data_IF_434683584685
#
_entry.id   IF_434683584685
#
_cell.length_a   1.000
_cell.length_b   1.000
_cell.length_c   1.000
_cell.angle_alpha   90.00
_cell.angle_beta   90.00
_cell.angle_gamma   90.00
#
_symmetry.space_group_name_H-M   'P 1'
#
loop_
_entity.id
_entity.type
_entity.pdbx_description
1 polymer ?
#
# COMPACT_ATOMS: atom_id res chain seq x y z
N UNK A 1 -116.89 -16.20 -20.43
CA UNK A 1 -116.56 -16.79 -21.96
C UNK A 1 -115.81 -16.38 -22.66
N UNK A 2 -115.93 -15.41 -23.35
CA UNK A 2 -114.98 -14.56 -24.28
C UNK A 2 -113.68 -13.58 -23.80
N UNK A 3 -113.44 -13.29 -22.65
CA UNK A 3 -112.61 -12.85 -22.49
C UNK A 3 -111.65 -13.86 -21.56
N UNK A 4 -112.01 -14.93 -20.97
CA UNK A 4 -110.83 -15.99 -20.60
C UNK A 4 -110.32 -16.56 -22.13
N UNK A 5 -111.21 -17.01 -22.96
CA UNK A 5 -110.61 -17.60 -24.40
C UNK A 5 -109.63 -16.22 -24.97
N UNK A 6 -109.33 -14.80 -24.43
CA UNK A 6 -108.69 -13.99 -25.18
C UNK A 6 -107.37 -13.88 -24.55
N UNK A 7 -107.48 -13.67 -23.37
CA UNK A 7 -106.23 -14.08 -22.08
C UNK A 7 -105.52 -15.27 -22.28
N UNK A 8 -105.98 -16.85 -22.58
CA UNK A 8 -106.08 -17.80 -22.75
C UNK A 8 -105.29 -17.93 -24.39
N UNK A 9 -105.96 -17.30 -25.34
CA UNK A 9 -105.15 -16.98 -26.65
C UNK A 9 -103.64 -16.19 -26.50
N UNK A 10 -104.07 -14.96 -25.90
CA UNK A 10 -102.50 -13.98 -25.82
C UNK A 10 -101.60 -14.81 -25.18
N UNK A 11 -101.52 -15.88 -24.13
CA UNK A 11 -100.83 -16.25 -22.57
C UNK A 11 -100.05 -17.02 -23.76
N UNK A 12 -101.15 -18.19 -24.92
CA UNK A 12 -100.68 -19.22 -25.87
C UNK A 12 -99.67 -18.73 -26.90
N UNK A 13 -100.04 -17.45 -27.38
CA UNK A 13 -99.24 -16.12 -28.45
C UNK A 13 -98.00 -15.45 -27.57
N UNK A 14 -98.14 -15.72 -26.60
CA UNK A 14 -96.78 -14.82 -25.56
C UNK A 14 -96.10 -16.58 -25.62
N UNK A 15 -96.46 -17.70 -25.53
CA UNK A 15 -95.45 -18.58 -24.47
C UNK A 15 -95.00 -19.76 -25.91
N UNK A 16 -95.93 -19.44 -27.16
CA UNK A 16 -95.39 -20.49 -28.23
C UNK A 16 -95.26 -19.36 -29.61
N UNK A 17 -95.44 -18.44 -29.46
CA UNK A 17 -94.97 -17.47 -30.50
C UNK A 17 -93.14 -17.06 -30.59
N UNK A 18 -92.40 -17.64 -30.54
CA UNK A 18 -90.95 -17.80 -30.68
C UNK A 18 -90.51 -17.33 -31.42
N UNK A 19 -90.63 -16.17 -32.84
CA UNK A 19 -90.73 -15.66 -33.58
C UNK A 19 -90.13 -13.87 -33.18
N UNK A 20 -90.52 -13.43 -32.12
CA UNK A 20 -89.88 -12.58 -31.64
C UNK A 20 -88.52 -12.70 -30.54
N UNK A 21 -87.97 -13.71 -30.19
CA UNK A 21 -86.85 -14.59 -29.32
C UNK A 21 -85.66 -15.43 -31.08
N UNK A 22 -85.99 -15.75 -31.96
CA UNK A 22 -85.48 -16.48 -33.12
C UNK A 22 -85.37 -15.27 -33.34
N UNK A 23 -85.90 -14.36 -33.83
CA UNK A 23 -85.16 -12.97 -34.94
C UNK A 23 -84.08 -12.15 -34.01
N UNK A 24 -84.60 -12.28 -32.47
CA UNK A 24 -83.43 -11.44 -31.60
C UNK A 24 -82.09 -12.28 -31.57
N UNK A 25 -82.31 -13.42 -31.70
CA UNK A 25 -80.94 -14.56 -31.67
C UNK A 25 -79.98 -14.72 -32.99
N UNK A 26 -81.31 -14.65 -34.16
CA UNK A 26 -80.34 -14.37 -35.35
C UNK A 26 -79.47 -13.27 -36.06
N UNK A 27 -80.52 -12.21 -35.30
CA UNK A 27 -79.77 -10.62 -35.24
C UNK A 27 -78.31 -10.74 -34.91
N UNK A 28 -78.11 -11.32 -33.43
CA UNK A 28 -77.99 -11.51 -32.63
C UNK A 28 -76.40 -12.29 -33.51
N UNK A 29 -76.66 -13.63 -33.43
CA UNK A 29 -75.68 -14.49 -34.36
C UNK A 29 -74.85 -13.48 -35.67
N UNK A 30 -76.15 -12.54 -36.55
CA UNK A 30 -75.41 -11.97 -38.11
C UNK A 30 -74.56 -11.13 -37.18
N UNK A 31 -74.94 -9.99 -35.94
CA UNK A 31 -74.11 -9.29 -35.62
C UNK A 31 -72.49 -9.73 -34.58
N UNK A 32 -72.88 -10.70 -34.28
CA UNK A 32 -71.41 -11.27 -33.63
C UNK A 32 -70.36 -11.82 -34.34
N UNK A 33 -71.11 -12.64 -35.57
CA UNK A 33 -70.74 -13.46 -36.56
C UNK A 33 -70.20 -12.29 -38.05
N UNK A 34 -71.18 -11.51 -38.39
CA UNK A 34 -71.05 -10.61 -39.64
C UNK A 34 -70.24 -9.36 -39.09
N UNK A 35 -71.12 -8.71 -38.26
CA UNK A 35 -70.44 -7.10 -38.14
C UNK A 35 -68.93 -7.45 -37.00
N UNK A 36 -68.95 -8.20 -36.10
CA UNK A 36 -67.77 -8.04 -35.23
C UNK A 36 -66.55 -8.66 -35.43
N UNK A 37 -66.81 -10.02 -35.99
CA UNK A 37 -65.31 -11.09 -36.57
C UNK A 37 -64.83 -10.08 -38.13
N UNK A 38 -66.06 -10.44 -39.07
CA UNK A 38 -66.01 -9.63 -40.63
C UNK A 38 -64.84 -10.18 -41.09
N UNK A 39 -64.30 -9.92 -41.81
CA UNK A 39 -62.52 -10.44 -42.42
C UNK A 39 -61.41 -10.21 -41.49
N UNK A 40 -61.65 -10.11 -40.62
CA UNK A 40 -60.56 -9.86 -39.77
C UNK A 40 -59.32 -11.22 -39.21
N UNK A 41 -60.31 -12.63 -39.44
CA UNK A 41 -59.39 -13.50 -39.21
C UNK A 41 -58.39 -13.73 -41.04
N UNK A 42 -59.14 -13.70 -41.93
CA UNK A 42 -58.91 -13.22 -43.17
C UNK A 42 -57.97 -12.71 -43.50
N UNK A 43 -58.03 -11.29 -42.91
CA UNK A 43 -56.68 -10.28 -42.86
C UNK A 43 -55.53 -10.85 -42.27
N UNK A 44 -55.53 -11.16 -41.16
CA UNK A 44 -54.64 -11.42 -40.55
C UNK A 44 -54.11 -12.57 -41.15
N UNK A 45 -54.80 -13.94 -41.45
CA UNK A 45 -54.10 -14.92 -42.39
C UNK A 45 -53.01 -14.33 -43.84
N UNK A 46 -53.65 -13.65 -44.28
CA UNK A 46 -53.33 -12.88 -45.51
C UNK A 46 -51.74 -11.86 -45.07
N UNK A 47 -51.98 -11.52 -43.80
CA UNK A 47 -50.74 -10.77 -43.01
C UNK A 47 -49.86 -11.51 -42.63
N UNK A 48 -49.99 -12.93 -42.51
CA UNK A 48 -49.40 -14.09 -41.86
C UNK A 48 -48.68 -14.66 -43.39
N UNK A 49 -49.34 -14.89 -44.11
CA UNK A 49 -48.98 -15.19 -45.50
C UNK A 49 -47.97 -14.11 -46.27
N UNK A 50 -48.32 -13.07 -46.26
CA UNK A 50 -47.27 -12.02 -46.82
C UNK A 50 -45.63 -12.03 -45.97
N UNK A 51 -45.89 -12.01 -44.20
CA UNK A 51 -44.86 -12.21 -43.55
C UNK A 51 -43.98 -13.73 -44.03
N UNK A 52 -44.66 -14.98 -44.32
CA UNK A 52 -44.29 -16.05 -44.58
C UNK A 52 -43.52 -15.47 -45.86
N UNK A 53 -44.23 -15.50 -46.82
CA UNK A 53 -43.34 -15.11 -48.19
C UNK A 53 -41.96 -14.02 -48.12
N UNK A 54 -41.93 -12.96 -47.21
CA UNK A 54 -40.65 -12.02 -47.02
C UNK A 54 -39.68 -12.98 -46.37
N UNK A 55 -40.17 -13.69 -45.63
CA UNK A 55 -39.54 -14.44 -44.72
C UNK A 55 -38.52 -15.70 -45.89
N UNK A 56 -39.32 -16.04 -46.49
CA UNK A 56 -39.21 -17.89 -47.21
C UNK A 56 -37.86 -17.23 -48.49
N UNK A 57 -38.63 -15.73 -49.63
CA UNK A 57 -37.86 -15.41 -50.42
C UNK A 57 -36.89 -14.33 -50.18
N UNK A 58 -37.07 -13.34 -49.34
CA UNK A 58 -36.13 -12.37 -49.17
C UNK A 58 -35.37 -12.29 -47.90
N UNK A 59 -35.50 -13.35 -46.45
CA UNK A 59 -34.79 -13.10 -45.70
C UNK A 59 -33.91 -14.47 -45.37
N UNK A 60 -34.27 -15.37 -46.24
CA UNK A 60 -33.69 -17.06 -45.92
C UNK A 60 -32.71 -16.66 -47.24
N UNK A 61 -32.52 -15.73 -48.18
CA UNK A 61 -31.36 -15.55 -49.22
C UNK A 61 -30.75 -14.41 -48.27
N UNK A 62 -31.28 -13.45 -47.88
CA UNK A 62 -30.47 -12.60 -46.96
C UNK A 62 -29.37 -13.26 -46.25
N UNK A 63 -30.02 -14.07 -45.19
CA UNK A 63 -29.09 -14.17 -43.81
C UNK A 63 -28.19 -15.14 -44.21
N UNK A 64 -28.05 -16.11 -45.62
CA UNK A 64 -27.34 -16.70 -46.04
C UNK A 64 -26.14 -16.23 -46.60
N UNK A 65 -26.72 -15.06 -47.94
CA UNK A 65 -25.22 -14.76 -48.67
C UNK A 65 -24.46 -13.87 -47.06
N UNK A 66 -25.33 -13.35 -46.17
CA UNK A 66 -24.40 -12.56 -45.13
C UNK A 66 -23.71 -13.91 -44.28
N UNK A 67 -24.30 -14.80 -44.08
CA UNK A 67 -23.29 -16.15 -43.48
C UNK A 67 -22.46 -16.12 -44.22
N UNK A 68 -22.54 -16.55 -45.52
CA UNK A 68 -21.66 -17.10 -46.30
C UNK A 68 -20.46 -16.11 -46.95
N UNK A 69 -20.98 -14.44 -46.41
CA UNK A 69 -19.56 -13.45 -46.58
C UNK A 69 -19.16 -13.30 -45.22
N UNK A 70 -19.96 -13.56 -43.96
CA UNK A 70 -19.03 -13.05 -42.52
C UNK A 70 -18.32 -14.29 -41.71
N UNK A 71 -18.99 -15.22 -41.76
CA UNK A 71 -18.17 -16.59 -41.30
C UNK A 71 -17.06 -16.59 -41.95
N UNK A 72 -16.41 -17.22 -43.07
CA UNK A 72 -14.94 -17.39 -43.66
C UNK A 72 -14.39 -16.17 -43.04
N UNK A 73 -14.70 -14.67 -42.93
CA UNK A 73 -14.13 -13.63 -42.22
C UNK A 73 -13.94 -13.78 -41.05
N UNK A 74 -14.61 -14.01 -40.44
CA UNK A 74 -14.38 -14.29 -38.80
C UNK A 74 -13.46 -15.69 -38.58
N UNK A 75 -13.91 -16.98 -39.04
CA UNK A 75 -12.81 -17.96 -38.81
C UNK A 75 -11.75 -17.72 -39.78
N UNK A 76 -11.17 -16.57 -40.01
CA UNK A 76 -10.03 -16.33 -40.87
C UNK A 76 -9.21 -15.70 -39.84
N UNK A 77 -10.29 -14.60 -38.95
CA UNK A 77 -9.89 -13.17 -37.92
C UNK A 77 -9.34 -14.01 -36.31
N UNK A 78 -10.26 -15.16 -36.59
CA UNK A 78 -10.50 -15.62 -35.07
C UNK A 78 -8.79 -16.83 -35.26
N UNK A 79 -8.39 -17.81 -36.44
CA UNK A 79 -7.28 -18.10 -37.32
C UNK A 79 -6.20 -17.13 -36.52
N UNK A 80 -5.94 -15.78 -36.92
CA UNK A 80 -5.56 -14.99 -36.68
C UNK A 80 -5.00 -14.96 -35.13
N UNK A 81 -6.29 -14.45 -34.74
CA UNK A 81 -5.81 -14.28 -33.06
C UNK A 81 -5.68 -15.55 -32.36
N UNK A 82 -5.27 -16.82 -32.59
CA UNK A 82 -4.62 -17.85 -31.84
C UNK A 82 -3.53 -17.62 -32.41
N UNK A 83 -3.03 -17.51 -33.47
CA UNK A 83 -1.69 -17.44 -33.94
C UNK A 83 -1.04 -16.36 -33.11
N UNK A 84 -1.37 -15.00 -33.02
CA UNK A 84 -0.88 -14.35 -32.02
C UNK A 84 -0.74 -14.80 -30.43
N UNK A 85 -1.95 -15.63 -30.05
CA UNK A 85 -1.81 -15.76 -28.94
C UNK A 85 -0.43 -16.83 -28.23
N UNK A 86 -0.77 -17.93 -29.49
CA UNK A 86 0.55 -18.65 -29.38
C UNK A 86 2.15 -18.06 -29.53
N UNK A 87 1.85 -17.30 -30.43
CA UNK A 87 3.44 -16.26 -30.59
C UNK A 87 3.80 -15.52 -29.19
N UNK A 88 2.35 -15.06 -28.57
CA UNK A 88 2.76 -14.18 -27.43
C UNK A 88 3.11 -15.15 -26.13
N UNK A 89 2.42 -16.69 -26.15
CA UNK A 89 2.68 -17.63 -25.08
C UNK A 89 4.45 -17.95 -25.44
N UNK A 90 4.72 -18.15 -26.37
CA UNK A 90 6.40 -18.88 -26.77
C UNK A 90 7.00 -17.96 -26.11
N UNK A 91 6.68 -16.37 -26.90
CA UNK A 91 7.91 -15.10 -26.38
C UNK A 91 7.57 -14.99 -24.61
N UNK A 92 6.59 -15.39 -24.85
CA UNK A 92 6.91 -15.41 -22.89
C UNK A 92 7.65 -16.44 -22.25
N UNK A 93 7.55 -17.55 -22.56
CA UNK A 93 8.60 -18.37 -22.18
C UNK A 93 9.62 -18.83 -22.34
N UNK A 94 10.28 -17.84 -24.07
CA UNK A 94 11.40 -17.58 -24.48
C UNK A 94 11.99 -16.51 -23.37
N UNK A 95 11.11 -15.43 -23.19
CA UNK A 95 11.67 -14.17 -22.11
C UNK A 95 12.03 -15.07 -20.63
N UNK A 96 11.08 -15.74 -20.33
CA UNK A 96 11.21 -16.53 -19.48
C UNK A 96 12.56 -17.34 -19.03
N UNK A 97 12.73 -18.19 -19.64
CA UNK A 97 14.11 -19.13 -19.57
C UNK A 97 15.45 -17.88 -19.63
N UNK A 98 14.99 -17.03 -20.69
CA UNK A 98 16.45 -16.17 -20.86
C UNK A 98 16.52 -15.64 -19.60
N UNK A 99 15.43 -14.89 -18.90
CA UNK A 99 15.65 -14.34 -17.35
C UNK A 99 16.42 -15.23 -16.34
N UNK A 100 16.06 -16.43 -16.33
CA UNK A 100 16.15 -17.35 -15.20
C UNK A 100 17.59 -17.89 -15.35
N UNK A 101 17.86 -18.03 -16.67
CA UNK A 101 19.78 -17.70 -17.21
C UNK A 101 19.99 -17.25 -16.55
N UNK A 102 20.18 -15.81 -16.96
CA UNK A 102 21.12 -14.85 -16.25
C UNK A 102 20.50 -14.30 -14.92
N UNK A 103 20.11 -14.56 -13.99
CA UNK A 103 19.16 -15.09 -12.94
C UNK A 103 20.65 -15.66 -12.58
N UNK A 104 20.43 -17.13 -12.39
CA UNK A 104 21.24 -18.32 -12.36
C UNK A 104 22.61 -17.49 -12.07
N UNK A 105 23.33 -17.07 -13.52
CA UNK A 105 24.64 -16.95 -13.85
C UNK A 105 24.97 -15.62 -12.48
N UNK A 106 23.69 -14.95 -12.49
CA UNK A 106 24.08 -13.98 -10.96
C UNK A 106 24.37 -14.11 -9.62
N UNK A 107 23.51 -15.19 -10.04
CA UNK A 107 23.70 -15.94 -8.08
C UNK A 107 25.37 -16.78 -8.31
N UNK A 108 26.06 -17.40 -9.22
CA UNK A 108 26.99 -18.05 -9.37
C UNK A 108 27.74 -17.10 -9.54
N UNK A 109 27.87 -15.74 -10.21
CA UNK A 109 29.22 -14.74 -9.96
C UNK A 109 29.29 -14.15 -8.55
N UNK A 110 27.54 -13.60 -7.55
CA UNK A 110 27.98 -13.52 -6.27
C UNK A 110 28.02 -14.18 -5.24
N UNK A 111 27.88 -15.72 -5.59
CA UNK A 111 28.76 -16.47 -4.75
C UNK A 111 29.88 -16.83 -4.64
N UNK A 112 30.47 -16.82 -6.06
CA UNK A 112 32.08 -16.64 -6.18
C UNK A 112 32.54 -15.45 -5.38
N UNK A 113 31.97 -14.29 -5.47
CA UNK A 113 31.95 -12.74 -4.68
C UNK A 113 32.13 -13.23 -3.20
N UNK A 114 31.13 -13.79 -2.82
CA UNK A 114 30.66 -13.86 -1.30
C UNK A 114 31.87 -15.18 -0.91
N UNK A 115 32.16 -16.20 -1.49
CA UNK A 115 33.29 -17.08 -0.95
C UNK A 115 34.44 -16.78 -1.02
N UNK A 116 35.21 -15.80 -2.18
CA UNK A 116 36.33 -14.88 -1.87
C UNK A 116 36.34 -13.93 -0.68
N UNK A 117 34.82 -13.32 -0.04
CA UNK A 117 35.28 -12.54 1.30
C UNK A 117 34.52 -13.26 2.20
N UNK A 118 34.52 -14.35 2.44
CA UNK A 118 34.53 -15.41 3.45
C UNK A 118 35.78 -15.45 3.26
N UNK A 119 36.62 -16.26 2.49
CA UNK A 119 37.59 -16.74 2.98
C UNK A 119 38.88 -15.26 2.92
N UNK A 120 38.96 -14.34 2.68
CA UNK A 120 39.37 -13.32 3.52
C UNK A 120 39.06 -12.83 4.51
N UNK A 121 38.30 -12.60 4.95
CA UNK A 121 37.14 -12.82 6.82
C UNK A 121 37.95 -14.00 7.51
N UNK A 122 38.41 -15.11 6.52
CA UNK A 122 38.35 -16.28 7.92
C UNK A 122 40.21 -15.75 7.93
N UNK A 123 40.60 -15.62 6.95
CA UNK A 123 42.36 -14.97 6.69
C UNK A 123 42.38 -13.80 7.87
N UNK A 124 41.58 -12.43 7.60
CA UNK A 124 42.17 -11.83 8.65
C UNK A 124 41.36 -11.81 10.24
N UNK A 125 40.43 -13.14 10.41
CA UNK A 125 40.06 -13.42 12.10
C UNK A 125 41.36 -13.89 12.29
N UNK A 126 42.06 -15.46 11.29
CA UNK A 126 42.52 -15.94 11.80
C UNK A 126 44.17 -14.96 11.87
N UNK A 127 44.18 -14.20 11.09
CA UNK A 127 45.68 -13.33 11.42
C UNK A 127 45.46 -12.75 12.96
N UNK A 128 44.41 -12.02 12.84
CA UNK A 128 44.04 -11.43 14.68
C UNK A 128 44.14 -12.50 15.84
N UNK A 129 43.87 -13.71 15.65
CA UNK A 129 43.73 -14.68 16.61
C UNK A 129 45.35 -14.98 17.14
N UNK A 130 46.23 -14.92 16.26
CA UNK A 130 47.39 -15.38 16.00
C UNK A 130 48.31 -14.05 16.45
N UNK A 131 48.07 -13.08 16.28
CA UNK A 131 48.52 -11.62 16.53
C UNK A 131 48.26 -11.52 18.49
N UNK A 132 47.24 -12.13 18.09
CA UNK A 132 46.58 -12.33 20.24
C UNK A 132 47.27 -13.55 20.78
N UNK A 133 47.37 -15.12 20.34
CA UNK A 133 48.03 -15.67 20.50
C UNK A 133 49.86 -15.16 21.11
N UNK A 134 50.81 -14.73 19.85
CA UNK A 134 52.05 -13.94 19.84
C UNK A 134 51.98 -12.91 21.11
N UNK A 135 50.63 -11.99 21.45
CA UNK A 135 50.95 -11.05 22.11
C UNK A 135 50.56 -11.81 24.26
N UNK A 136 49.93 -13.00 24.06
CA UNK A 136 49.20 -13.59 24.80
C UNK A 136 50.71 -14.37 25.34
N UNK A 137 51.49 -14.81 24.29
CA UNK A 137 53.29 -15.44 24.67
C UNK A 137 53.75 -14.59 25.54
N UNK A 138 53.79 -13.40 24.93
CA UNK A 138 54.43 -12.07 25.28
C UNK A 138 54.24 -11.85 26.61
N UNK A 139 53.13 -11.86 27.12
CA UNK A 139 52.73 -11.28 27.97
C UNK A 139 53.10 -12.77 29.45
N UNK A 140 52.91 -13.57 28.72
CA UNK A 140 53.44 -15.40 29.49
C UNK A 140 54.70 -14.95 30.03
N UNK A 141 55.64 -14.70 29.37
CA UNK A 141 57.49 -14.50 29.48
C UNK A 141 57.25 -13.44 30.13
N UNK A 142 56.79 -12.29 29.85
CA UNK A 142 56.67 -10.99 31.04
C UNK A 142 56.48 -11.17 31.99
N UNK A 143 55.68 -12.36 32.75
CA UNK A 143 54.87 -12.37 33.80
C UNK A 143 55.89 -13.52 34.46
N UNK A 144 56.26 -14.68 33.67
CA UNK A 144 57.58 -15.69 34.24
C UNK A 144 58.52 -14.77 34.39
N UNK A 145 59.60 -14.33 33.82
CA UNK A 145 60.72 -12.99 34.20
C UNK A 145 60.40 -12.18 35.20
N UNK A 146 59.22 -11.77 35.34
CA UNK A 146 59.04 -10.97 36.88
C UNK A 146 58.80 -11.99 38.19
N UNK A 147 57.73 -13.18 37.50
CA UNK A 147 57.98 -13.59 38.78
C UNK A 147 59.40 -14.61 39.34
N UNK A 148 60.54 -14.60 38.41
CA UNK A 148 61.79 -15.35 38.17
C UNK A 148 62.69 -13.92 39.11
N UNK A 149 62.48 -12.54 38.84
CA UNK A 149 62.82 -11.36 39.27
C UNK A 149 62.57 -11.35 41.11
N UNK A 150 61.57 -11.50 40.87
CA UNK A 150 60.69 -11.66 42.41
C UNK A 150 61.01 -12.86 43.64
N UNK A 151 61.37 -14.24 42.81
CA UNK A 151 61.91 -15.15 43.50
C UNK A 151 63.66 -15.02 43.76
N UNK A 152 64.29 -14.08 43.15
CA UNK A 152 65.58 -13.83 43.35
C UNK A 152 65.75 -12.43 44.33
N UNK A 153 64.72 -11.94 43.92
CA UNK A 153 64.93 -10.83 45.26
C UNK A 153 64.48 -11.26 46.73
N UNK A 154 63.38 -11.89 46.98
CA UNK A 154 62.84 -13.11 48.41
C UNK A 154 64.17 -14.05 48.74
N UNK A 155 64.68 -14.61 47.85
CA UNK A 155 66.31 -15.91 47.55
C UNK A 155 67.20 -14.47 48.74
N UNK A 156 67.59 -13.89 48.03
CA UNK A 156 68.52 -12.83 48.63
C UNK A 156 68.18 -11.92 49.61
N UNK A 157 67.27 -12.10 49.74
CA UNK A 157 66.51 -11.40 51.47
C UNK A 157 66.33 -12.42 52.07
N UNK A 158 65.97 -13.76 52.43
CA UNK A 158 66.33 -14.93 53.17
C UNK A 158 67.59 -14.80 53.39
N UNK A 159 68.89 -15.13 52.12
CA UNK A 159 70.37 -14.81 52.33
C UNK A 159 70.38 -13.94 53.36
N UNK A 160 69.99 -13.14 53.21
CA UNK A 160 70.12 -11.80 54.43
C UNK A 160 69.55 -11.63 56.00
N UNK A 161 68.80 -12.25 55.68
CA UNK A 161 67.83 -13.15 56.81
C UNK A 161 68.69 -13.99 57.74
N UNK A 162 69.32 -14.70 56.63
CA UNK A 162 70.38 -15.94 56.99
C UNK A 162 71.71 -15.15 57.71
N UNK A 163 72.32 -14.58 57.30
CA UNK A 163 73.29 -14.05 57.54
C UNK A 163 72.82 -13.18 59.01
N UNK A 164 72.30 -12.64 58.98
CA UNK A 164 71.87 -11.59 60.17
C UNK A 164 71.54 -12.68 61.37
N UNK A 165 70.88 -13.79 61.34
CA UNK A 165 70.51 -14.56 62.12
C UNK A 165 71.46 -15.52 62.45
N UNK A 166 72.75 -15.93 61.54
CA UNK A 166 74.53 -16.53 61.64
C UNK A 166 74.88 -15.44 62.48
N UNK A 167 74.49 -13.49 62.22
CA UNK A 167 75.23 -12.82 63.30
C UNK A 167 74.68 -12.51 64.77
N UNK A 168 73.42 -12.97 64.90
CA UNK A 168 72.45 -12.93 66.13
C UNK A 168 72.82 -14.31 66.83
N UNK A 169 72.65 -15.32 66.59
CA UNK A 169 72.96 -16.60 66.91
C UNK A 169 74.58 -16.41 67.79
N UNK A 170 75.55 -15.61 66.59
CA UNK A 170 76.83 -15.29 67.23
C UNK A 170 77.22 -14.45 68.54
N UNK A 171 76.47 -13.59 68.52
CA UNK A 171 76.04 -12.66 69.93
C UNK A 171 75.09 -13.62 70.91
N UNK A 172 74.10 -14.17 70.23
CA UNK A 172 73.31 -15.56 71.51
C UNK A 172 74.59 -16.31 72.16
N UNK A 173 75.63 -16.81 71.34
CA UNK A 173 76.21 -17.97 71.91
C UNK A 173 77.84 -17.17 72.57
N UNK A 174 77.69 -15.76 73.22
CA UNK A 174 78.32 -15.20 73.95
C UNK A 174 77.63 -14.66 75.11
N UNK A 175 76.52 -14.98 75.31
CA UNK A 175 75.72 -14.41 76.22
C UNK A 175 74.41 -15.40 76.80
N UNK A 176 75.17 -16.55 77.07
CA UNK A 176 74.14 -17.43 78.08
C UNK A 176 74.22 -19.12 78.80
N UNK A 177 75.69 -18.67 79.47
CA UNK A 177 75.53 -19.95 80.36
C UNK A 177 74.98 -19.19 81.59
N UNK A 178 73.43 -19.17 81.97
CA UNK A 178 73.21 -18.99 83.06
C UNK A 178 71.82 -19.16 82.83
N UNK A 179 71.06 -20.00 83.54
CA UNK A 179 69.29 -19.86 83.84
C UNK A 179 68.60 -19.61 83.17
N UNK A 180 67.11 -20.36 82.55
CA UNK A 180 66.42 -20.85 83.06
C UNK A 180 65.88 -22.16 83.13
N UNK A 181 65.66 -23.45 84.44
CA UNK A 181 64.72 -24.43 84.32
C UNK A 181 63.49 -24.16 84.50
N UNK A 182 62.30 -25.05 83.93
CA UNK A 182 61.02 -25.64 84.83
C UNK A 182 59.82 -23.89 84.97
N UNK A 183 58.88 -24.23 84.41
CA UNK A 183 57.83 -25.02 84.20
C UNK A 183 56.20 -24.48 84.08
N UNK A 184 55.31 -24.37 83.62
CA UNK A 184 53.83 -24.65 83.71
C UNK A 184 52.93 -23.41 83.71
N UNK A 185 51.70 -23.93 82.81
CA UNK A 185 50.52 -23.12 82.97
C UNK A 185 50.32 -22.26 82.31
N UNK A 186 49.03 -21.90 81.52
CA UNK A 186 47.51 -21.41 81.60
C UNK A 186 47.54 -20.26 81.09
N UNK A 187 46.62 -20.38 79.42
CA UNK A 187 45.23 -20.37 79.03
C UNK A 187 44.99 -19.13 78.58
N UNK A 188 44.30 -18.59 77.34
CA UNK A 188 43.47 -18.22 76.69
C UNK A 188 43.17 -16.88 76.70
N UNK A 189 43.25 -16.00 74.97
CA UNK A 189 41.85 -15.97 74.53
C UNK A 189 41.75 -14.81 73.64
N UNK A 190 40.96 -14.64 72.14
CA UNK A 190 41.38 -13.79 70.99
C UNK A 190 41.92 -12.62 70.27
N UNK A 191 42.12 -12.70 69.06
CA UNK A 191 40.99 -13.26 68.58
C UNK A 191 41.21 -12.17 66.73
N UNK A 192 40.91 -12.89 65.83
CA UNK A 192 40.90 -12.34 64.18
C UNK A 192 41.73 -12.60 63.01
N UNK A 193 41.19 -13.39 61.93
CA UNK A 193 40.99 -13.13 60.59
C UNK A 193 42.12 -13.31 59.74
N UNK A 194 41.74 -13.63 58.42
CA UNK A 194 42.18 -13.59 56.89
C UNK A 194 43.33 -15.30 56.78
N UNK A 195 42.72 -16.09 56.20
CA UNK A 195 42.77 -16.25 54.55
C UNK A 195 44.19 -16.31 53.96
N UNK A 196 44.25 -17.43 53.83
CA UNK A 196 44.53 -17.90 52.55
C UNK A 196 45.96 -18.38 52.27
N UNK A 197 46.37 -19.96 51.65
CA UNK A 197 45.54 -20.62 50.61
C UNK A 197 46.01 -21.82 50.10
N UNK A 198 46.35 -22.51 48.96
CA UNK A 198 46.91 -23.44 48.54
C UNK A 198 46.51 -25.09 48.76
N UNK A 199 46.49 -26.39 48.44
CA UNK A 199 46.49 -26.45 46.68
C UNK A 199 46.22 -28.25 47.26
N UNK A 200 45.67 -28.65 45.90
CA UNK A 200 45.66 -29.02 44.96
C UNK A 200 44.56 -29.41 43.90
N UNK A 201 45.09 -29.77 42.49
CA UNK A 201 44.66 -30.88 41.37
C UNK A 201 43.65 -31.29 40.74
N UNK A 202 43.17 -31.10 40.16
CA UNK A 202 42.58 -31.93 38.99
C UNK A 202 41.70 -33.12 38.40
N UNK A 203 41.08 -32.95 37.62
CA UNK A 203 40.40 -33.58 36.72
C UNK A 203 38.83 -34.90 37.03
N UNK A 204 38.07 -34.67 35.58
CA UNK A 204 37.61 -34.59 34.85
C UNK A 204 36.58 -35.88 34.92
N UNK A 205 35.91 -36.38 34.25
CA UNK A 205 34.77 -37.04 33.34
C UNK A 205 33.46 -37.37 34.25
N UNK A 206 31.57 -36.47 34.23
CA UNK A 206 31.27 -37.60 33.15
C UNK A 206 30.09 -38.01 33.55
N UNK A 207 28.72 -37.85 32.88
CA UNK A 207 27.46 -39.12 33.25
C UNK A 207 26.83 -38.77 34.84
N UNK A 208 25.48 -38.81 34.71
CA UNK A 208 24.32 -39.02 33.86
C UNK A 208 22.84 -39.36 34.28
N UNK A 209 21.96 -38.74 33.31
CA UNK A 209 20.67 -39.13 34.13
C UNK A 209 20.22 -39.11 35.38
N UNK A 210 18.74 -38.84 35.42
CA UNK A 210 17.84 -39.58 35.04
C UNK A 210 16.30 -38.44 35.85
N UNK A 211 15.24 -38.79 35.04
CA UNK A 211 13.89 -38.78 35.43
C UNK A 211 12.95 -37.42 36.49
N UNK A 212 11.96 -36.95 36.66
CA UNK A 212 10.64 -36.90 35.52
C UNK A 212 9.30 -36.78 36.22
N UNK A 213 8.19 -35.86 35.54
CA UNK A 213 7.05 -35.92 36.03
C UNK A 213 6.35 -34.84 37.23
N UNK A 214 5.84 -33.70 37.26
CA UNK A 214 4.41 -34.08 37.37
C UNK A 214 3.17 -33.06 36.74
N UNK A 215 2.15 -33.65 36.40
CA UNK A 215 0.96 -32.49 36.80
C UNK A 215 -0.13 -33.00 37.48
N UNK A 216 -0.90 -32.27 37.82
CA UNK A 216 -2.21 -31.28 37.33
C UNK A 216 -2.35 -30.62 37.99
N UNK A 217 -3.43 -29.52 37.38
CA UNK A 217 -5.10 -28.53 37.77
C UNK A 217 -5.33 -29.00 38.55
N UNK A 218 -7.30 -28.42 38.94
CA UNK A 218 -7.28 -26.67 38.80
C UNK A 218 -8.05 -25.86 40.35
N UNK A 219 -8.36 -24.59 39.51
CA UNK A 219 -9.99 -24.47 40.25
C UNK A 219 -9.71 -22.51 39.75
N UNK A 220 -11.05 -22.53 39.64
CA UNK A 220 -11.84 -20.93 39.33
C UNK A 220 -11.97 -19.74 40.41
N UNK A 221 -12.25 -18.51 39.89
CA UNK A 221 -13.18 -17.88 40.71
C UNK A 221 -13.18 -16.36 40.07
N UNK A 222 -14.45 -15.83 39.71
CA UNK A 222 -14.65 -14.51 39.32
C UNK A 222 -13.83 -13.23 39.14
N UNK A 223 -14.35 -12.31 37.58
CA UNK A 223 -15.27 -11.27 37.43
C UNK A 223 -14.95 -10.16 38.24
N UNK A 224 -14.04 -9.23 38.73
CA UNK A 224 -15.55 -7.99 37.79
C UNK A 224 -14.62 -6.22 37.42
N UNK A 225 -15.08 -5.50 36.30
CA UNK A 225 -15.37 -4.09 36.18
C UNK A 225 -14.06 -3.37 35.64
N UNK A 226 -14.51 -2.48 34.50
CA UNK A 226 -14.16 -1.42 34.42
C UNK A 226 -12.97 -0.55 34.56
N UNK A 227 -12.30 -0.29 33.40
CA UNK A 227 -11.66 1.17 33.77
C UNK A 227 -11.75 1.61 32.01
N UNK A 228 -11.76 3.22 31.67
CA UNK A 228 -12.22 3.64 30.57
C UNK A 228 -10.07 4.14 29.90
N UNK A 229 -10.13 4.17 28.64
CA UNK A 229 -9.25 4.77 28.38
C UNK A 229 -9.22 6.11 28.63
N UNK A 230 -7.82 6.96 28.70
CA UNK A 230 -8.44 8.26 28.78
C UNK A 230 -6.67 8.69 29.18
N UNK A 231 -5.97 8.51 27.75
CA UNK A 231 -4.56 8.66 27.37
C UNK A 231 -4.59 10.80 27.51
N UNK A 232 -4.25 11.22 28.12
CA UNK A 232 -3.65 12.28 28.33
C UNK A 232 -2.27 12.23 28.53
N UNK A 233 -1.31 13.10 27.74
CA UNK A 233 -0.28 13.41 28.26
C UNK A 233 0.74 13.70 29.11
N UNK A 234 1.78 12.59 28.41
CA UNK A 234 3.13 12.57 29.45
C UNK A 234 4.33 12.88 29.06
N UNK A 235 4.48 14.54 28.98
CA UNK A 235 5.94 15.19 28.29
C UNK A 235 6.62 15.69 29.53
N UNK A 236 7.30 14.99 30.11
CA UNK A 236 8.22 15.10 30.77
C UNK A 236 9.46 14.07 31.75
N UNK A 237 10.81 14.68 31.85
CA UNK A 237 11.29 13.42 32.74
C UNK A 237 12.16 12.27 31.78
N UNK A 238 12.87 12.59 30.96
CA UNK A 238 14.58 11.60 31.01
C UNK A 238 15.08 12.68 30.53
N UNK A 239 15.50 13.15 31.87
CA UNK A 239 17.01 14.47 31.59
C UNK A 239 17.63 14.59 33.14
N UNK A 240 17.85 12.86 33.19
CA UNK A 240 18.49 13.25 34.73
C UNK A 240 19.30 11.62 34.35
N UNK A 241 20.56 11.20 34.29
CA UNK A 241 21.70 11.00 34.31
C UNK A 241 22.32 10.94 32.60
N UNK A 242 23.02 11.82 32.89
CA UNK A 242 24.34 12.14 31.45
C UNK A 242 25.83 12.53 32.61
N UNK A 243 26.45 11.53 33.18
CA UNK A 243 26.98 12.23 34.39
C UNK A 243 28.36 12.96 33.43
N UNK A 244 29.00 13.93 33.85
CA UNK A 244 30.22 14.50 33.87
C UNK A 244 31.04 13.68 32.69
N UNK A 245 30.55 13.52 31.37
CA UNK A 245 31.89 13.12 30.40
C UNK A 245 32.34 14.93 29.87
N UNK A 246 33.49 14.67 30.14
CA UNK A 246 34.61 15.89 29.57
C UNK A 246 34.66 15.68 27.80
N UNK A 247 33.82 16.41 27.34
CA UNK A 247 34.24 17.00 26.09
C UNK A 247 35.19 18.07 26.19
N UNK A 248 35.96 18.02 24.82
CA UNK A 248 36.73 18.90 23.89
C UNK A 248 35.84 20.37 23.46
N UNK A 249 35.43 20.85 23.29
CA UNK A 249 34.82 21.68 22.92
C UNK A 249 36.00 22.56 21.19
N UNK A 250 35.63 22.57 20.07
CA UNK A 250 36.65 23.35 19.29
C UNK A 250 37.32 24.61 19.68
N UNK A 251 36.93 25.52 20.35
CA UNK A 251 37.17 26.01 21.16
C UNK A 251 38.59 26.02 21.92
N UNK A 252 38.66 25.22 23.00
CA UNK A 252 39.54 24.38 23.70
C UNK A 252 40.63 23.66 23.30
N UNK A 253 40.59 22.77 21.91
CA UNK A 253 41.23 22.10 21.02
C UNK A 253 42.09 23.99 20.08
N UNK A 254 41.32 24.79 19.34
CA UNK A 254 41.96 25.99 19.08
C UNK A 254 43.11 26.66 20.26
N UNK A 255 42.48 27.02 21.71
CA UNK A 255 43.59 27.43 22.69
C UNK A 255 44.67 26.09 23.23
N UNK A 256 44.31 25.20 22.80
CA UNK A 256 45.69 23.85 23.26
C UNK A 256 46.26 24.10 22.09
N UNK A 257 46.15 24.22 20.75
CA UNK A 257 47.08 24.69 19.43
C UNK A 257 47.54 26.01 20.10
N UNK A 258 47.17 26.93 20.23
CA UNK A 258 47.97 28.46 20.14
C UNK A 258 49.07 28.10 21.77
N UNK A 259 48.40 27.59 22.77
CA UNK A 259 49.38 26.84 24.04
C UNK A 259 50.58 25.96 23.54
N UNK A 260 50.52 25.39 22.58
CA UNK A 260 51.51 24.33 22.47
C UNK A 260 52.27 25.15 21.65
N UNK A 261 51.97 25.81 20.33
CA UNK A 261 52.53 27.04 20.06
C UNK A 261 53.83 27.78 20.46
N UNK A 262 53.31 28.53 21.96
CA UNK A 262 54.21 29.60 22.37
C UNK A 262 54.87 28.87 23.53
N UNK A 263 54.42 27.30 23.56
CA UNK A 263 56.03 27.07 24.64
C UNK A 263 57.20 26.68 23.27
N UNK A 264 56.46 26.31 22.49
CA UNK A 264 57.58 25.77 21.37
C UNK A 264 58.40 27.00 20.58
N UNK A 265 57.74 28.08 20.78
CA UNK A 265 58.65 29.66 20.64
C UNK A 265 59.57 30.13 21.79
N UNK A 266 59.14 29.20 23.20
CA UNK A 266 60.22 29.86 24.30
C UNK A 266 60.96 28.96 23.91
N UNK A 267 61.60 27.63 23.25
CA UNK A 267 62.30 27.08 22.98
C UNK A 267 62.54 25.38 23.70
N UNK A 268 61.41 24.98 24.27
CA UNK A 268 61.31 23.84 24.96
C UNK A 268 61.65 22.99 24.12
N UNK A 269 62.24 22.02 24.54
CA UNK A 269 62.67 20.61 23.04
C UNK A 269 61.58 19.74 23.61
N UNK A 270 60.93 19.51 24.70
CA UNK A 270 59.91 18.28 25.01
C UNK A 270 58.53 18.78 24.94
N UNK A 271 57.99 19.19 23.80
CA UNK A 271 56.62 19.98 23.62
C UNK A 271 56.11 18.58 22.45
N UNK A 272 55.14 18.07 22.58
CA UNK A 272 54.60 17.42 21.87
C UNK A 272 53.91 17.95 20.62
N UNK A 273 53.43 17.03 19.73
CA UNK A 273 52.02 17.88 18.86
C UNK A 273 50.91 17.64 18.87
N UNK A 274 49.94 18.36 18.75
CA UNK A 274 48.53 18.54 19.09
C UNK A 274 47.77 17.13 18.31
N UNK A 275 47.93 16.61 17.17
CA UNK A 275 47.86 15.32 16.57
C UNK A 275 48.43 14.35 17.60
N UNK A 276 49.79 14.02 17.97
CA UNK A 276 49.79 13.17 19.28
C UNK A 276 49.09 13.02 20.62
N UNK A 277 48.55 14.17 20.73
CA UNK A 277 47.68 14.59 22.13
C UNK A 277 45.87 13.96 21.44
N UNK A 278 45.81 14.10 20.62
CA UNK A 278 44.83 14.02 19.87
C UNK A 278 44.54 12.09 19.60
N UNK A 279 45.79 11.50 19.54
CA UNK A 279 45.50 10.19 18.79
C UNK A 279 44.58 9.33 19.93
N UNK A 280 43.64 8.15 19.24
CA UNK A 280 43.00 7.77 20.03
C UNK A 280 41.34 8.49 20.78
N UNK A 281 41.61 10.00 20.18
CA UNK A 281 40.29 10.59 20.65
C UNK A 281 39.23 10.33 19.59
N UNK A 282 37.97 10.22 20.28
CA UNK A 282 36.42 9.87 19.92
C UNK A 282 35.86 11.52 19.27
N UNK A 283 35.82 11.77 18.24
CA UNK A 283 34.98 12.93 17.38
C UNK A 283 33.60 12.67 17.09
N UNK A 284 32.42 12.82 18.24
CA UNK A 284 30.92 12.92 18.17
C UNK A 284 30.84 14.29 17.16
N UNK A 285 30.36 13.89 15.98
CA UNK A 285 29.64 15.06 15.43
C UNK A 285 28.43 15.03 15.70
N UNK A 286 28.10 16.24 15.59
CA UNK A 286 26.16 16.99 15.70
C UNK A 286 25.33 16.72 14.57
N UNK A 287 24.60 15.53 15.03
CA UNK A 287 23.44 15.02 14.04
C UNK A 287 22.52 15.92 13.28
N UNK A 288 22.48 15.56 11.78
CA UNK A 288 21.69 17.16 11.05
C UNK A 288 20.54 16.75 11.65
N UNK A 289 20.01 18.06 11.87
CA UNK A 289 18.56 18.65 12.02
C UNK A 289 17.47 18.03 11.05
N UNK A 290 16.51 16.84 11.42
CA UNK A 290 15.63 16.40 10.61
C UNK A 290 14.27 17.43 10.52
N UNK A 291 14.40 17.66 9.45
CA UNK A 291 13.07 19.10 9.24
C UNK A 291 11.68 18.46 8.56
N UNK A 292 11.03 18.83 10.25
CA UNK A 292 9.20 18.17 10.40
C UNK A 292 8.81 18.50 9.05
N UNK A 293 7.92 17.49 9.00
CA UNK A 293 7.08 17.70 7.47
C UNK A 293 6.09 18.29 8.02
N UNK A 294 5.04 19.57 7.15
CA UNK A 294 4.37 19.87 6.66
C UNK A 294 3.21 19.42 7.25
N UNK A 295 2.56 20.19 8.21
CA UNK A 295 1.69 19.26 9.02
C UNK A 295 0.60 19.22 8.39
N UNK A 296 0.25 20.05 7.30
CA UNK A 296 -0.99 20.26 6.91
C UNK A 296 -1.37 19.32 5.20
N UNK A 297 -0.32 19.04 4.57
CA UNK A 297 0.84 17.96 4.26
C UNK A 297 0.69 16.66 4.44
N UNK A 298 1.07 16.37 5.57
CA UNK A 298 0.96 14.63 6.23
C UNK A 298 -0.49 14.85 6.55
N UNK A 299 -1.73 15.74 7.38
CA UNK A 299 -2.85 15.57 7.06
C UNK A 299 -3.79 15.47 5.54
N UNK A 300 -3.23 15.58 4.58
CA UNK A 300 -3.72 14.88 2.84
C UNK A 300 -3.40 14.03 2.63
N UNK A 301 -1.81 13.74 3.25
CA UNK A 301 -1.59 12.47 3.00
C UNK A 301 -2.21 11.66 3.65
N UNK A 302 -2.55 11.30 5.00
CA UNK A 302 -3.15 10.96 5.68
C UNK A 302 -4.90 10.41 5.10
N UNK A 303 -4.96 11.56 4.87
CA UNK A 303 -6.49 11.23 4.29
C UNK A 303 -6.81 10.91 2.97
N UNK A 304 -5.67 10.84 2.28
CA UNK A 304 -5.80 10.23 0.78
C UNK A 304 -5.18 8.51 0.89
N UNK A 305 -4.35 8.38 1.97
CA UNK A 305 -4.03 6.98 2.07
C UNK A 305 -5.05 6.16 2.72
N UNK A 306 -6.18 6.99 3.69
CA UNK A 306 -6.96 6.45 4.18
C UNK A 306 -8.33 6.16 3.30
N UNK A 307 -8.64 6.96 2.07
CA UNK A 307 -9.14 7.04 1.35
C UNK A 307 -8.70 5.61 0.41
N UNK A 308 -7.84 5.61 -0.21
CA UNK A 308 -7.21 4.31 -0.76
C UNK A 308 -7.44 3.21 -0.02
N UNK A 309 -7.26 2.83 1.36
CA UNK A 309 -7.07 1.71 1.99
C UNK A 309 -8.70 1.71 2.04
N UNK A 310 -10.07 2.29 2.04
CA UNK A 310 -11.06 2.36 2.43
C UNK A 310 -11.87 1.75 0.95
N UNK A 311 -11.20 2.16 -0.26
CA UNK A 311 -11.72 1.57 -1.54
C UNK A 311 -11.10 0.27 -2.02
N UNK A 312 -9.78 0.01 -1.54
CA UNK A 312 -9.01 -1.28 -0.85
C UNK A 312 -9.77 -2.41 -0.51
N UNK A 313 -10.12 -1.75 0.86
CA UNK A 313 -10.62 -2.83 1.61
C UNK A 313 -12.42 -2.79 1.07
N UNK A 314 -12.85 -1.90 1.00
CA UNK A 314 -14.10 -2.35 0.11
C UNK A 314 -14.38 -3.16 -0.96
N UNK A 315 -13.51 -3.04 -1.93
CA UNK A 315 -12.83 -4.08 -3.14
C UNK A 315 -13.22 -5.25 -2.44
N UNK A 316 -12.23 -5.45 -1.50
CA UNK A 316 -11.68 -7.35 -0.97
C UNK A 316 -12.98 -7.51 -0.25
N UNK A 317 -13.54 -6.74 0.47
CA UNK A 317 -15.20 -7.09 1.35
C UNK A 317 -16.53 -6.97 0.59
N UNK A 318 -16.53 -6.95 -0.52
CA UNK A 318 -17.39 -6.85 -1.61
C UNK A 318 -18.13 -8.49 -1.90
N UNK A 319 -17.67 -9.15 -1.81
CA UNK A 319 -17.61 -10.44 -2.07
C UNK A 319 -18.73 -11.35 -0.62
N UNK A 320 -18.17 -10.28 0.89
CA UNK A 320 -18.86 -11.02 2.42
C UNK A 320 -19.93 -9.96 2.59
N UNK A 321 -20.46 -8.86 1.92
CA UNK A 321 -21.55 -8.04 2.75
C UNK A 321 -22.98 -8.49 1.80
N UNK A 322 -23.53 -8.95 2.98
CA UNK A 322 -24.60 -9.40 2.17
C UNK A 322 -25.72 -8.74 1.98
N UNK A 323 -25.92 -7.30 2.13
CA UNK A 323 -26.39 -6.09 1.34
C UNK A 323 -25.83 -5.78 0.60
N UNK A 324 -25.73 -6.38 -0.85
CA UNK A 324 -25.28 -5.74 -2.21
C UNK A 324 -25.58 -4.57 -2.52
N UNK A 325 -25.05 -3.76 -2.45
CA UNK A 325 -24.98 -2.21 -2.05
C UNK A 325 -24.29 -2.03 -3.73
N UNK A 326 -24.90 -1.72 -4.64
CA UNK A 326 -24.47 -1.48 -6.02
C UNK A 326 -23.74 0.33 -6.38
N UNK A 327 -22.37 0.44 -6.23
CA UNK A 327 -22.06 1.53 -6.30
C UNK A 327 -22.38 1.54 -7.83
N UNK A 328 -22.77 2.99 -8.42
CA UNK A 328 -22.92 3.61 -9.53
C UNK A 328 -21.80 2.96 -11.08
N UNK A 329 -20.92 3.11 -10.38
CA UNK A 329 -19.49 3.15 -11.25
C UNK A 329 -19.14 1.24 -11.40
N UNK A 330 -19.69 0.56 -10.88
CA UNK A 330 -20.08 -0.74 -10.96
C UNK A 330 -21.10 -1.21 -11.80
N UNK A 331 -21.90 -0.80 -12.45
CA UNK A 331 -23.25 -0.99 -12.99
C UNK A 331 -22.44 -0.81 -15.03
N UNK A 332 -22.24 -1.99 -15.36
CA UNK A 332 -22.23 -1.89 -16.62
C UNK A 332 -23.15 -0.85 -17.07
N UNK A 333 -24.48 -0.60 -17.19
CA UNK A 333 -25.64 0.09 -17.38
C UNK A 333 -25.43 1.86 -17.02
N UNK A 334 -25.12 2.26 -15.56
CA UNK A 334 -24.43 3.32 -15.86
C UNK A 334 -23.49 3.80 -16.51
N UNK A 335 -22.79 2.88 -17.05
CA UNK A 335 -21.42 3.42 -17.73
C UNK A 335 -21.73 3.56 -19.51
N UNK A 336 -22.64 2.67 -19.84
CA UNK A 336 -23.33 2.62 -20.68
C UNK A 336 -24.45 3.68 -21.44
N UNK A 337 -24.98 4.38 -20.13
CA UNK A 337 -25.76 5.54 -20.18
C UNK A 337 -25.09 6.85 -20.38
N UNK A 338 -24.00 7.08 -19.22
CA UNK A 338 -22.87 7.87 -20.07
C UNK A 338 -22.85 8.27 -20.74
N UNK A 339 -21.62 6.64 -21.46
CA UNK A 339 -21.49 6.74 -22.97
C UNK A 339 -22.64 6.88 -23.97
N UNK A 340 -23.93 6.35 -23.76
CA UNK A 340 -24.80 6.95 -24.98
C UNK A 340 -25.02 8.76 -24.74
N UNK A 341 -25.11 9.23 -23.75
CA UNK A 341 -25.46 10.25 -23.38
C UNK A 341 -24.20 11.37 -24.25
N UNK A 342 -22.68 11.00 -24.53
CA UNK A 342 -21.71 11.12 -25.04
C UNK A 342 -22.10 10.99 -26.64
N UNK A 343 -22.30 9.30 -26.74
CA UNK A 343 -22.87 9.15 -27.97
C UNK A 343 -23.50 10.40 -28.89
N UNK A 344 -25.34 10.44 -28.47
CA UNK A 344 -26.32 11.52 -29.03
C UNK A 344 -25.68 12.68 -28.96
N UNK A 345 -24.45 13.48 -27.70
CA UNK A 345 -23.96 14.88 -28.29
C UNK A 345 -23.04 15.07 -29.40
N UNK A 346 -22.54 13.55 -29.65
CA UNK A 346 -21.30 13.61 -31.11
C UNK A 346 -22.37 13.33 -32.39
N UNK A 347 -23.30 12.46 -32.02
CA UNK A 347 -24.21 12.43 -33.23
C UNK A 347 -25.48 13.58 -33.50
N UNK A 348 -25.27 14.74 -32.90
CA UNK A 348 -26.00 15.55 -32.68
C UNK A 348 -25.16 16.96 -33.69
N UNK A 349 -23.82 16.95 -33.06
CA UNK A 349 -22.65 17.46 -33.62
C UNK A 349 -22.57 17.04 -35.07
N UNK A 350 -22.76 16.16 -35.51
CA UNK A 350 -22.40 15.62 -36.92
C UNK A 350 -23.87 16.34 -37.97
N UNK A 351 -25.10 15.74 -37.20
CA UNK A 351 -26.03 16.23 -37.84
C UNK A 351 -25.70 17.86 -37.86
N UNK A 352 -25.18 18.36 -37.06
CA UNK A 352 -25.19 19.96 -37.11
C UNK A 352 -24.16 20.50 -38.09
N UNK A 353 -23.00 19.81 -38.46
CA UNK A 353 -22.29 19.80 -39.54
C UNK A 353 -22.84 19.72 -40.70
N UNK A 354 -23.47 18.78 -40.83
CA UNK A 354 -23.92 18.13 -42.22
C UNK A 354 -25.17 19.07 -42.90
N UNK A 355 -25.89 19.65 -41.83
CA UNK A 355 -26.93 20.93 -41.67
C UNK A 355 -26.25 21.96 -42.38
N UNK A 356 -25.29 22.54 -41.50
CA UNK A 356 -24.46 23.55 -41.85
C UNK A 356 -24.09 23.63 -43.33
N UNK A 357 -23.14 22.33 -43.87
CA UNK A 357 -22.79 22.14 -45.24
C UNK A 357 -24.01 21.91 -46.35
N UNK A 358 -25.23 21.65 -46.07
CA UNK A 358 -26.28 21.53 -46.61
C UNK A 358 -27.07 22.87 -47.02
N UNK A 359 -26.80 23.54 -45.52
CA UNK A 359 -26.96 25.20 -46.18
C UNK A 359 -26.84 25.82 -46.58
N UNK A 360 -25.28 25.94 -46.57
CA UNK A 360 -24.37 26.91 -47.63
C UNK A 360 -24.18 26.32 -49.18
N UNK A 361 -24.15 25.01 -49.28
CA UNK A 361 -24.30 24.75 -50.49
C UNK A 361 -25.16 24.29 -51.15
N UNK A 362 -26.48 23.83 -50.78
CA UNK A 362 -27.96 23.90 -51.45
C UNK A 362 -28.77 24.91 -51.20
N UNK A 363 -29.10 25.78 -50.02
CA UNK A 363 -29.77 27.24 -49.44
C UNK A 363 -29.19 28.03 -50.30
N UNK A 364 -27.87 28.12 -50.75
CA UNK A 364 -27.33 29.32 -51.46
C UNK A 364 -27.79 29.05 -52.53
N UNK A 365 -27.50 27.89 -53.74
CA UNK A 365 -28.48 27.56 -54.66
C UNK A 365 -29.93 28.11 -54.92
N UNK A 366 -30.40 27.74 -53.98
CA UNK A 366 -32.21 28.18 -54.20
C UNK A 366 -32.45 29.37 -53.97
N UNK A 367 -31.54 30.36 -53.17
CA UNK A 367 -31.91 32.15 -53.21
C UNK A 367 -31.24 32.54 -54.08
N UNK A 368 -29.83 32.17 -54.52
CA UNK A 368 -29.08 33.23 -55.53
C UNK A 368 -28.88 32.49 -56.76
N UNK A 369 -29.70 31.39 -57.35
CA UNK A 369 -29.77 30.66 -58.46
C UNK A 369 -28.55 29.29 -59.26
N UNK A 370 -28.07 29.85 -60.19
CA UNK A 370 -27.07 29.40 -61.13
C UNK A 370 -25.22 30.08 -60.86
N UNK A 371 -25.09 29.85 -59.19
CA UNK A 371 -23.83 29.65 -59.01
C UNK A 371 -22.86 29.02 -59.46
N UNK A 372 -21.78 28.99 -59.53
CA UNK A 372 -21.17 27.69 -60.43
C UNK A 372 -20.92 26.64 -59.28
N UNK A 373 -20.45 25.29 -59.56
CA UNK A 373 -20.75 24.31 -58.60
C UNK A 373 -19.30 24.61 -57.53
N UNK A 374 -18.31 24.93 -57.92
CA UNK A 374 -16.84 25.52 -56.94
C UNK A 374 -16.87 26.40 -56.14
N UNK A 375 -17.84 27.54 -56.30
CA UNK A 375 -18.17 28.55 -55.40
C UNK A 375 -19.34 28.14 -54.21
N UNK A 376 -20.17 27.26 -54.80
CA UNK A 376 -21.18 26.61 -53.52
C UNK A 376 -20.44 25.68 -52.62
N UNK A 377 -19.47 24.73 -53.50
CA UNK A 377 -18.85 23.50 -52.80
C UNK A 377 -17.95 24.17 -51.54
N UNK A 378 -17.14 26.09 -51.81
CA UNK A 378 -16.44 26.18 -50.86
C UNK A 378 -17.37 27.04 -49.93
N UNK A 379 -18.37 27.33 -50.31
CA UNK A 379 -19.62 28.03 -49.32
C UNK A 379 -19.85 27.09 -48.16
N UNK A 380 -20.61 26.22 -49.07
CA UNK A 380 -20.79 24.89 -48.42
C UNK A 380 -19.97 24.32 -46.89
N UNK A 381 -18.39 24.44 -47.31
CA UNK A 381 -17.06 23.81 -46.67
C UNK A 381 -16.91 25.34 -45.23
N UNK A 382 -17.16 26.54 -45.92
CA UNK A 382 -16.91 27.66 -44.56
C UNK A 382 -18.25 27.75 -43.73
N UNK A 383 -19.22 27.62 -44.26
CA UNK A 383 -20.27 27.35 -43.60
C UNK A 383 -20.29 26.22 -42.20
N UNK A 384 -19.99 24.98 -42.75
CA UNK A 384 -19.66 23.61 -42.42
C UNK A 384 -18.58 23.97 -41.02
N UNK A 385 -17.23 24.59 -41.56
CA UNK A 385 -16.41 25.01 -40.58
C UNK A 385 -16.67 25.88 -39.54
N UNK A 386 -17.32 27.31 -39.74
CA UNK A 386 -18.22 27.82 -38.35
C UNK A 386 -18.40 27.37 -37.55
N UNK A 387 -19.69 26.59 -38.42
CA UNK A 387 -20.07 25.61 -37.15
C UNK A 387 -19.45 24.88 -36.63
N UNK A 388 -18.65 23.76 -37.06
CA UNK A 388 -17.86 22.92 -36.16
C UNK A 388 -16.78 23.53 -35.16
N UNK A 389 -16.79 24.62 -35.61
CA UNK A 389 -15.57 25.70 -34.63
C UNK A 389 -16.49 26.25 -33.20
N UNK A 390 -17.55 26.78 -33.33
CA UNK A 390 -18.70 26.93 -32.53
C UNK A 390 -19.03 25.71 -31.78
N UNK A 391 -19.61 24.60 -32.12
CA UNK A 391 -19.79 23.23 -31.18
C UNK A 391 -18.82 22.37 -30.75
N UNK A 392 -17.66 22.65 -31.40
CA UNK A 392 -16.21 22.15 -30.65
C UNK A 392 -15.86 22.91 -29.32
N UNK A 393 -15.76 24.30 -29.53
CA UNK A 393 -16.11 24.96 -28.27
C UNK A 393 -17.15 24.72 -27.32
N UNK A 394 -18.49 24.75 -27.25
CA UNK A 394 -19.24 24.16 -26.70
C UNK A 394 -19.36 22.67 -25.97
N UNK A 395 -18.65 21.89 -27.23
CA UNK A 395 -18.38 20.28 -26.53
C UNK A 395 -17.50 20.15 -25.17
N UNK A 396 -16.26 21.37 -25.52
CA UNK A 396 -15.03 21.23 -24.63
C UNK A 396 -15.52 21.92 -23.16
N UNK A 397 -16.11 22.93 -23.55
CA UNK A 397 -17.20 23.48 -22.09
C UNK A 397 -17.64 22.58 -21.57
N UNK A 398 -18.68 21.81 -21.94
CA UNK A 398 -19.04 21.25 -21.49
C UNK A 398 -18.77 19.99 -20.68
N UNK A 399 -17.50 19.32 -21.45
CA UNK A 399 -17.20 18.28 -20.72
C UNK A 399 -16.27 18.45 -19.78
N UNK A 400 -15.81 20.20 -19.83
CA UNK A 400 -14.81 20.93 -18.73
C UNK A 400 -15.57 20.60 -17.27
N UNK A 401 -17.20 21.19 -17.38
CA UNK A 401 -17.94 21.33 -16.47
C UNK A 401 -18.23 19.91 -16.26
N UNK A 402 -18.57 18.73 -16.95
CA UNK A 402 -18.57 17.63 -16.11
C UNK A 402 -17.59 17.21 -15.54
N UNK A 403 -16.28 17.31 -15.84
CA UNK A 403 -15.14 17.15 -14.82
C UNK A 403 -15.25 17.47 -13.63
N UNK A 404 -15.76 18.71 -13.77
CA UNK A 404 -14.97 19.82 -12.38
C UNK A 404 -16.29 19.29 -11.36
N UNK A 405 -17.44 18.07 -11.15
CA UNK A 405 -18.43 17.82 -10.81
C UNK A 405 -17.42 17.08 -9.37
N UNK A 406 -17.31 17.36 -8.27
CA UNK A 406 -16.25 16.70 -7.04
C UNK A 406 -16.84 15.15 -7.11
N UNK A 407 -16.00 14.41 -7.10
CA UNK A 407 -15.94 13.38 -7.14
C UNK A 407 -16.43 12.59 -5.59
N UNK A 408 -16.64 13.43 -4.74
CA UNK A 408 -17.05 13.52 -3.14
C UNK A 408 -18.43 12.75 -3.30
N UNK A 409 -19.27 13.46 -4.21
CA UNK A 409 -20.97 12.78 -4.30
C UNK A 409 -20.62 11.19 -4.67
N UNK A 410 -20.05 10.83 -5.46
CA UNK A 410 -19.88 9.52 -6.03
C UNK A 410 -20.20 8.05 -5.17
N UNK A 411 -19.14 8.74 -4.09
CA UNK A 411 -18.33 7.51 -3.05
C UNK A 411 -19.19 7.87 -1.77
N UNK A 412 -20.52 7.50 -1.80
CA UNK A 412 -21.33 7.25 -1.18
C UNK A 412 -21.57 6.16 0.44
N UNK A 413 -20.14 7.32 1.02
CA UNK A 413 -20.21 6.94 2.60
C UNK A 413 -21.25 7.35 3.43
N UNK A 414 -21.87 7.26 4.28
CA UNK A 414 -23.05 8.19 5.20
C UNK A 414 -22.50 9.58 5.95
N UNK A 415 -23.52 10.06 5.63
CA UNK A 415 -23.01 11.66 5.88
C UNK A 415 -23.05 12.03 7.36
N UNK A 416 -21.52 11.61 8.03
CA UNK A 416 -21.82 11.43 8.89
C UNK A 416 -20.89 13.25 9.20
N UNK A 417 -21.82 13.70 9.16
CA UNK A 417 -21.85 15.55 9.93
C UNK A 417 -20.06 15.64 10.29
N UNK A 418 -18.86 16.51 9.60
CA UNK A 418 -18.27 17.16 10.53
C UNK A 418 -18.39 18.92 10.50
N UNK A 419 -18.45 19.61 11.02
CA UNK A 419 -18.61 20.87 11.16
C UNK A 419 -18.53 21.45 9.87
N UNK A 420 -18.57 22.03 9.16
CA UNK A 420 -18.10 22.59 7.49
C UNK A 420 -19.22 24.22 7.95
N UNK A 421 -17.96 25.21 8.57
CA UNK A 421 -18.60 26.58 8.53
C UNK A 421 -18.53 27.17 6.88
N UNK A 422 -19.60 27.70 6.84
CA UNK A 422 -19.72 28.58 5.49
C UNK A 422 -18.79 29.09 4.99
N UNK A 423 -18.48 28.46 3.41
CA UNK A 423 -17.69 29.38 2.80
C UNK A 423 -18.00 29.32 1.60
N UNK A 424 -19.45 29.99 1.35
CA UNK A 424 -20.08 30.73 0.27
C UNK A 424 -19.41 31.98 -0.05
N UNK A 425 -18.94 32.00 -1.32
CA UNK A 425 -18.50 33.24 -2.42
C UNK A 425 -19.32 34.18 -2.95
N UNK A 426 -19.10 35.43 -1.86
CA UNK A 426 -20.42 36.87 -1.98
C UNK A 426 -20.13 36.79 -3.65
N UNK A 427 -21.47 36.35 -4.46
CA UNK A 427 -21.69 37.23 -5.43
C UNK A 427 -22.19 38.31 -5.18
N UNK A 428 -21.93 39.91 -5.12
CA UNK A 428 -22.31 40.58 -5.60
C UNK A 428 -23.38 41.52 -6.38
N UNK A 429 -24.32 40.84 -5.77
CA UNK A 429 -25.36 41.69 -7.15
C UNK A 429 -25.48 42.75 -7.03
N UNK A 430 -25.11 43.31 -7.78
CA UNK A 430 -25.00 45.39 -8.31
C UNK A 430 -26.59 44.55 -9.08
N UNK A 431 -27.52 44.78 -8.83
CA UNK A 431 -28.95 45.77 -9.71
C UNK A 431 -28.52 46.62 -10.35
N UNK A 432 -28.60 46.68 -11.76
CA UNK A 432 -28.90 47.55 -12.57
C UNK A 432 -30.81 47.88 -12.46
N UNK A 433 -30.84 48.76 -12.02
CA UNK A 433 -32.03 49.48 -11.87
C UNK A 433 -32.14 50.12 -13.27
N UNK A 434 -32.87 50.00 -14.33
CA UNK A 434 -33.55 50.34 -15.24
C UNK A 434 -34.73 51.50 -14.60
N UNK A 435 -34.30 52.59 -14.87
CA UNK A 435 -35.43 53.61 -14.87
C UNK A 435 -36.07 54.03 -16.16
N UNK A 436 -37.52 54.10 -15.98
CA UNK A 436 -38.32 54.29 -17.39
C UNK A 436 -38.70 55.56 -16.86
N UNK A 437 -38.45 56.19 -18.18
CA UNK A 437 -39.19 57.78 -18.71
C UNK A 437 -38.35 58.60 -19.74
N UNK A 438 -38.97 58.81 -20.84
CA UNK A 438 -40.09 59.11 -21.58
C UNK A 438 -39.52 58.28 -22.92
#
# INVERSE_FOLDING_TARGET
MTELSREIGEIWSRLFDHRPFLNGEIKFMLKEFEEKRGDREVENLFAILEKLTDIKDSQVEKIKKSGEAGLPILAEKLEQALQLCEEVEKGYLDHHQVNEEKRQENHEKRQKEWDQFIDDMNFKCQRIDNTFEEKEEELRDLYADLNHKLSIANNKDIENLHKIRSVVNKVEESELEEIENLTEEDDKVKNIKSEGSETDSTEVKANSKNSLNSKPKPKKDDCNKKMKKSKKDDKKNENKNEENKLHLITSDIDWLYAHLQKLKSKGEKNVPYLHTLLEGSQIETPGNEILKRNPVLEARCVKLRAQQEAREYRKMTKSVDNVRMRFPEDSISYQLKQVNRQLIAIGQFIISIFAGFLFGFKGVELMIGRLDFGFRLLLGVMCALIIALAEIYFLAKKLNEELNIPETVQLGGPTKFADEEKYAPNMSKKAIEKEHQE
#
